data_IF_207180551043
#
_entry.id   IF_207180551043
#
_cell.length_a   1.000
_cell.length_b   1.000
_cell.length_c   1.000
_cell.angle_alpha   90.00
_cell.angle_beta   90.00
_cell.angle_gamma   90.00
#
_symmetry.space_group_name_H-M   'P 1'
#
loop_
_entity.id
_entity.type
_entity.pdbx_description
1 polymer ?
#
# COMPACT_ATOMS: atom_id res chain seq x y z
N UNK A 1 18.28 -13.77 -39.63
CA UNK A 1 18.46 -13.82 -38.49
C UNK A 1 18.59 -12.54 -37.29
N UNK A 2 17.48 -13.11 -36.51
CA UNK A 2 17.48 -12.68 -34.75
C UNK A 2 16.76 -13.71 -34.33
N UNK A 3 17.74 -14.56 -33.21
CA UNK A 3 17.20 -15.63 -32.29
C UNK A 3 15.84 -15.24 -31.04
N UNK A 4 15.29 -15.55 -31.27
CA UNK A 4 14.15 -15.54 -30.13
C UNK A 4 14.44 -16.25 -28.77
N UNK A 5 15.54 -15.86 -27.82
CA UNK A 5 15.42 -16.33 -26.70
C UNK A 5 14.13 -16.40 -26.06
N UNK A 6 14.10 -17.81 -25.04
CA UNK A 6 13.31 -19.06 -24.74
C UNK A 6 12.30 -17.75 -23.55
N UNK A 7 11.17 -17.88 -24.26
CA UNK A 7 9.86 -17.63 -22.93
C UNK A 7 9.92 -18.39 -21.91
N UNK A 8 10.10 -18.77 -20.49
CA UNK A 8 9.73 -18.98 -19.40
C UNK A 8 8.51 -19.85 -19.46
N UNK A 9 8.38 -20.41 -18.80
CA UNK A 9 6.43 -21.10 -18.28
C UNK A 9 5.75 -19.83 -17.39
N UNK A 10 4.39 -20.08 -17.32
CA UNK A 10 3.31 -18.58 -17.18
C UNK A 10 3.93 -18.66 -15.59
N UNK A 11 3.92 -18.01 -14.77
CA UNK A 11 4.02 -17.91 -13.35
C UNK A 11 3.21 -18.41 -12.64
N UNK A 12 1.61 -18.71 -13.28
CA UNK A 12 0.68 -19.42 -12.98
C UNK A 12 1.06 -21.22 -12.85
N UNK A 13 2.05 -21.12 -13.73
CA UNK A 13 2.18 -22.68 -14.04
C UNK A 13 3.11 -23.46 -12.69
N UNK A 14 4.57 -22.20 -12.79
CA UNK A 14 5.06 -22.79 -12.08
C UNK A 14 5.02 -22.60 -10.59
N UNK A 15 4.04 -21.82 -9.91
CA UNK A 15 3.16 -22.05 -8.36
C UNK A 15 2.52 -22.91 -8.63
N UNK A 16 1.48 -23.14 -9.53
CA UNK A 16 0.54 -24.40 -9.07
C UNK A 16 1.10 -25.59 -9.31
N UNK A 17 2.27 -26.23 -9.99
CA UNK A 17 2.82 -26.97 -9.82
C UNK A 17 3.86 -27.06 -8.98
N UNK A 18 4.24 -26.35 -8.10
CA UNK A 18 5.27 -26.52 -6.98
C UNK A 18 3.71 -26.49 -5.63
N UNK A 19 2.94 -26.02 -5.23
CA UNK A 19 1.86 -25.85 -4.63
C UNK A 19 1.56 -27.31 -4.34
N UNK A 20 1.06 -28.03 -5.64
CA UNK A 20 0.47 -29.45 -5.82
C UNK A 20 1.57 -30.65 -5.26
N UNK A 21 2.62 -30.47 -5.81
CA UNK A 21 3.49 -31.23 -5.59
C UNK A 21 3.81 -31.14 -3.79
N UNK A 22 4.33 -30.04 -3.41
CA UNK A 22 4.03 -30.28 -1.96
C UNK A 22 2.97 -30.30 -1.09
N UNK A 23 1.72 -29.74 -1.37
CA UNK A 23 0.49 -30.52 -0.93
C UNK A 23 0.46 -32.25 -0.87
N UNK A 24 0.18 -32.54 -2.02
CA UNK A 24 0.42 -34.06 -1.75
C UNK A 24 1.32 -35.11 -1.27
N UNK A 25 2.22 -34.28 -0.53
CA UNK A 25 3.40 -35.18 0.47
C UNK A 25 2.62 -35.08 1.72
N UNK A 26 1.33 -34.23 1.59
CA UNK A 26 0.88 -34.75 3.16
C UNK A 26 -0.32 -35.59 2.81
N UNK A 27 -0.11 -36.64 3.97
CA UNK A 27 -0.96 -38.38 3.40
C UNK A 27 -2.57 -37.64 4.47
N UNK A 28 -2.59 -36.66 4.56
CA UNK A 28 -4.05 -36.33 5.30
C UNK A 28 -4.71 -35.43 4.31
N UNK A 29 -4.02 -35.08 3.33
CA UNK A 29 -4.58 -34.32 1.89
C UNK A 29 -5.16 -35.63 0.17
N UNK A 30 -5.84 -35.11 -0.01
CA UNK A 30 -6.59 -35.69 -1.46
C UNK A 30 -5.81 -34.67 -2.33
N UNK A 31 -5.24 -35.42 -3.79
CA UNK A 31 -5.32 -35.16 -4.92
C UNK A 31 -5.69 -34.05 -5.54
N UNK A 32 -7.55 -34.36 -4.82
CA UNK A 32 -8.89 -33.14 -5.49
C UNK A 32 -8.14 -32.02 -4.30
N UNK A 33 -7.98 -31.82 -3.22
CA UNK A 33 -7.62 -31.10 -2.26
C UNK A 33 -6.91 -30.06 -2.35
N UNK A 34 -5.68 -30.61 -2.60
CA UNK A 34 -4.45 -29.63 -2.81
C UNK A 34 -4.55 -29.38 -4.43
N UNK A 35 -5.39 -29.80 -5.42
CA UNK A 35 -5.71 -29.20 -6.73
C UNK A 35 -6.43 -27.85 -6.43
N UNK A 36 -7.21 -27.87 -5.70
CA UNK A 36 -8.41 -27.09 -5.70
C UNK A 36 -7.68 -25.59 -4.61
N UNK A 37 -6.73 -26.27 -3.52
CA UNK A 37 -6.33 -25.15 -2.39
C UNK A 37 -4.77 -24.34 -3.21
N UNK A 38 -4.01 -24.78 -4.34
CA UNK A 38 -3.42 -24.53 -5.27
C UNK A 38 -3.62 -23.90 -5.97
N UNK A 39 -5.00 -24.26 -7.00
CA UNK A 39 -5.70 -23.56 -7.85
C UNK A 39 -6.32 -21.96 -7.08
N UNK A 40 -6.67 -21.68 -5.78
CA UNK A 40 -6.79 -20.82 -5.24
C UNK A 40 -5.79 -20.07 -4.73
N UNK A 41 -4.56 -20.66 -4.39
CA UNK A 41 -3.36 -19.80 -3.82
C UNK A 41 -2.78 -19.30 -5.20
N UNK A 42 -2.67 -20.01 -6.55
CA UNK A 42 -2.07 -19.49 -7.25
C UNK A 42 -2.44 -18.83 -8.51
N UNK A 43 -4.14 -19.07 -8.56
CA UNK A 43 -5.06 -17.99 -9.48
C UNK A 43 -5.15 -16.63 -8.99
N UNK A 44 -5.08 -16.67 -7.63
CA UNK A 44 -4.92 -15.00 -7.18
C UNK A 44 -3.48 -15.59 -5.97
N UNK A 45 -2.41 -14.69 -6.47
CA UNK A 45 -1.20 -14.93 -5.45
C UNK A 45 -2.16 -13.26 -4.29
N UNK A 46 -2.17 -13.98 -3.31
CA UNK A 46 -2.19 -13.18 -2.04
C UNK A 46 -0.93 -12.46 -1.54
N UNK A 47 -0.24 -12.71 -2.40
CA UNK A 47 0.98 -11.76 -2.10
C UNK A 47 1.49 -11.11 -3.17
N UNK A 48 1.69 -9.93 -3.08
CA UNK A 48 2.25 -8.71 -4.17
C UNK A 48 1.09 -8.46 -5.07
N UNK A 49 0.02 -7.61 -4.60
CA UNK A 49 -0.38 -6.93 -5.25
C UNK A 49 0.25 -5.50 -5.02
N UNK A 50 1.13 -5.54 -6.30
CA UNK A 50 1.74 -3.93 -6.84
C UNK A 50 2.25 -2.84 -5.21
N UNK A 51 3.67 -3.59 -5.26
CA UNK A 51 4.48 -2.17 -4.35
C UNK A 51 4.51 -1.10 -5.22
N UNK A 52 4.35 -1.09 -6.32
CA UNK A 52 4.89 0.17 -7.81
C UNK A 52 3.12 0.69 -8.12
N UNK A 53 2.89 1.44 -7.24
CA UNK A 53 1.80 2.79 -7.47
C UNK A 53 0.87 3.39 -6.87
N UNK A 54 0.29 2.77 -5.48
CA UNK A 54 -1.15 3.11 -5.20
C UNK A 54 -0.49 3.28 -3.45
N UNK A 55 0.18 4.12 -3.14
CA UNK A 55 0.01 4.17 -1.91
C UNK A 55 -0.02 5.83 -1.09
N UNK A 56 -1.34 6.31 -1.22
CA UNK A 56 -1.33 7.20 -0.05
C UNK A 56 -2.22 6.55 0.96
N UNK A 57 -1.64 6.55 2.25
CA UNK A 57 -1.69 5.85 3.70
C UNK A 57 -2.20 4.74 3.48
N UNK A 58 -1.92 3.52 4.30
CA UNK A 58 -1.73 2.20 4.51
C UNK A 58 -1.73 1.59 5.91
N UNK A 59 -2.46 0.44 6.26
CA UNK A 59 -2.55 0.15 7.92
C UNK A 59 -3.13 -1.01 7.53
N UNK A 60 -2.41 -1.77 9.02
CA UNK A 60 -2.84 -3.50 9.01
C UNK A 60 -4.16 -2.96 9.85
N UNK A 61 -4.57 -1.93 10.30
CA UNK A 61 -6.27 -1.49 10.85
C UNK A 61 -7.02 -2.41 10.13
N UNK A 62 -7.56 -2.73 10.12
CA UNK A 62 -9.43 -3.22 9.85
C UNK A 62 -10.10 -2.05 10.22
N UNK A 63 -10.75 -1.19 8.86
CA UNK A 63 -11.40 -0.39 8.88
C UNK A 63 -12.79 -0.21 9.04
N UNK A 64 -13.51 -1.83 8.91
CA UNK A 64 -15.21 -1.84 9.27
C UNK A 64 -15.38 -1.16 10.47
N UNK A 65 -16.67 -0.64 10.19
CA UNK A 65 -17.02 0.40 11.02
C UNK A 65 -16.02 1.88 11.49
N UNK A 66 -15.30 2.04 10.94
CA UNK A 66 -14.58 3.27 11.22
C UNK A 66 -14.84 4.72 9.95
N UNK A 67 -14.62 5.06 10.54
CA UNK A 67 -15.76 6.67 9.91
C UNK A 67 -14.56 7.20 8.88
N UNK A 68 -14.04 6.48 7.91
CA UNK A 68 -13.22 6.43 6.78
C UNK A 68 -13.11 7.99 6.28
N UNK A 69 -14.10 8.78 6.41
CA UNK A 69 -14.56 9.85 5.17
C UNK A 69 -13.80 11.08 6.29
N UNK A 70 -14.30 10.89 7.59
CA UNK A 70 -13.70 11.69 8.71
C UNK A 70 -11.72 12.09 8.48
N UNK A 71 -11.55 10.64 8.54
CA UNK A 71 -10.09 10.45 7.69
C UNK A 71 -9.40 10.93 7.08
N UNK A 72 -9.86 10.91 5.84
CA UNK A 72 -9.48 11.64 4.58
C UNK A 72 -9.83 12.37 4.67
N UNK A 73 -10.93 13.28 5.47
CA UNK A 73 -11.41 15.08 5.22
C UNK A 73 -9.81 15.89 6.02
N UNK A 74 -9.75 15.21 7.56
CA UNK A 74 -8.78 15.58 8.34
C UNK A 74 -7.22 15.51 7.82
N UNK A 75 -6.90 14.48 7.03
CA UNK A 75 -5.89 14.05 6.09
C UNK A 75 -5.26 15.19 4.76
N UNK A 76 -6.68 15.22 4.49
CA UNK A 76 -6.60 16.44 3.46
C UNK A 76 -6.26 17.86 3.88
N UNK A 77 -7.26 18.12 4.75
CA UNK A 77 -7.16 19.98 5.51
C UNK A 77 -6.10 19.80 6.17
N UNK A 78 -5.13 18.88 6.35
CA UNK A 78 -3.57 19.22 7.18
C UNK A 78 -2.79 19.15 6.10
N UNK A 79 -2.80 18.01 5.16
CA UNK A 79 -1.68 18.61 3.64
C UNK A 79 -2.18 19.72 3.25
N UNK A 80 -3.23 20.26 2.72
CA UNK A 80 -3.66 21.40 2.18
C UNK A 80 -2.87 22.72 3.16
N UNK A 81 -3.27 22.54 4.48
CA UNK A 81 -2.55 23.94 5.30
C UNK A 81 -1.38 23.85 5.22
N UNK A 82 -0.88 22.69 5.69
CA UNK A 82 0.42 23.27 5.76
C UNK A 82 1.56 22.93 4.70
N UNK A 83 1.31 22.53 3.44
CA UNK A 83 2.17 22.52 2.13
C UNK A 83 1.38 24.12 1.55
N UNK A 84 0.51 24.26 1.76
CA UNK A 84 0.53 25.93 1.47
C UNK A 84 -0.68 25.71 0.17
N UNK A 85 -1.42 24.79 -0.27
CA UNK A 85 -1.95 24.46 -1.64
C UNK A 85 -3.49 24.46 -0.83
N UNK A 86 -4.01 24.58 -2.08
CA UNK A 86 -5.71 24.55 -2.04
C UNK A 86 -5.91 22.70 -2.43
N UNK A 87 -7.29 22.60 -0.63
CA UNK A 87 -7.44 21.09 -1.08
C UNK A 87 -8.34 20.50 -2.47
N UNK A 88 -8.71 21.09 -3.41
CA UNK A 88 -8.70 20.98 -4.73
C UNK A 88 -7.90 20.19 -5.08
N UNK A 89 -6.65 20.56 -5.20
CA UNK A 89 -5.21 19.75 -5.48
C UNK A 89 -4.89 18.33 -4.40
N UNK A 90 -5.41 18.52 -3.66
CA UNK A 90 -4.64 17.51 -2.41
C UNK A 90 -6.14 15.63 -2.90
N UNK A 91 -5.00 15.09 -2.87
CA UNK A 91 -5.51 13.54 -2.80
C UNK A 91 -4.64 12.70 -1.55
N UNK A 92 -5.97 11.84 -0.85
CA UNK A 92 -5.55 11.40 -0.08
C UNK A 92 -6.17 9.88 -0.36
N UNK A 93 -5.64 8.98 0.11
CA UNK A 93 -6.01 7.06 0.21
C UNK A 93 -5.85 6.89 1.19
N UNK A 94 -7.14 5.91 2.48
CA UNK A 94 -6.61 5.27 3.11
C UNK A 94 -6.89 3.80 2.40
N UNK A 95 -5.98 2.54 2.95
CA UNK A 95 -5.72 1.41 2.71
C UNK A 95 -5.37 0.51 4.29
N UNK A 96 -6.95 -0.12 4.48
CA UNK A 96 -6.91 -0.55 5.66
C UNK A 96 -6.47 -2.35 5.43
N UNK A 97 -6.34 -3.12 6.48
CA UNK A 97 -6.37 -4.76 6.28
C UNK A 97 -4.80 -5.33 5.55
N UNK A 98 -3.85 -3.79 5.44
CA UNK A 98 -2.64 -4.26 4.92
C UNK A 98 -1.32 -4.86 5.41
N UNK A 99 -1.38 -5.93 5.52
CA UNK A 99 0.19 -6.52 6.04
C UNK A 99 1.04 -5.78 6.45
N UNK A 100 1.69 -5.67 7.93
CA UNK A 100 2.50 -4.39 8.29
C UNK A 100 3.16 -5.24 9.44
N UNK A 101 4.26 -5.09 9.03
CA UNK A 101 5.43 -5.78 10.75
C UNK A 101 6.32 -4.68 10.80
N UNK A 102 6.40 -3.90 11.95
CA UNK A 102 7.99 -2.97 12.22
C UNK A 102 8.29 -3.40 13.34
N UNK A 103 9.47 -4.00 13.45
CA UNK A 103 10.78 -4.49 14.28
C UNK A 103 10.11 -5.81 14.44
N UNK A 104 9.11 -6.72 13.89
CA UNK A 104 9.15 -8.46 14.07
C UNK A 104 7.65 -8.51 14.58
N UNK A 105 6.79 -7.08 15.09
CA UNK A 105 5.90 -6.79 15.46
C UNK A 105 4.63 -6.24 14.76
N UNK A 106 3.37 -7.45 15.26
CA UNK A 106 2.43 -7.05 13.82
C UNK A 106 1.18 -6.08 14.60
N UNK A 107 1.59 -5.65 15.78
CA UNK A 107 0.77 -4.54 16.20
C UNK A 107 -0.10 -3.34 15.78
N UNK A 108 -0.76 -2.54 16.00
CA UNK A 108 -1.19 -1.61 15.12
C UNK A 108 0.08 -0.40 14.37
N UNK A 109 -0.07 -0.31 13.03
CA UNK A 109 1.24 0.27 12.26
C UNK A 109 0.95 0.90 10.91
N UNK A 110 0.92 1.86 10.79
CA UNK A 110 1.01 2.79 9.24
C UNK A 110 2.41 2.94 8.43
N UNK A 111 2.03 3.25 6.93
CA UNK A 111 2.79 3.66 6.21
C UNK A 111 2.00 4.63 5.00
N UNK A 112 2.53 5.75 5.37
CA UNK A 112 2.66 6.98 4.05
C UNK A 112 3.49 7.25 3.33
N UNK A 113 2.76 8.12 1.88
CA UNK A 113 3.72 8.43 1.47
C UNK A 113 3.39 10.08 0.79
N UNK A 114 3.94 11.03 1.01
CA UNK A 114 3.50 12.27 0.49
C UNK A 114 3.95 12.75 -0.79
N UNK A 115 3.35 13.03 -1.56
CA UNK A 115 4.18 13.69 -3.28
C UNK A 115 3.54 14.84 -3.12
N UNK A 116 4.24 16.05 -3.75
CA UNK A 116 3.81 17.23 -3.65
C UNK A 116 4.81 17.75 -5.09
N UNK A 117 4.87 18.80 -5.84
CA UNK A 117 5.04 19.60 -6.72
C UNK A 117 5.47 20.79 -5.89
N UNK A 118 6.87 20.76 -5.98
CA UNK A 118 7.53 21.70 -4.27
C UNK A 118 6.26 21.97 -2.99
N UNK A 119 6.91 22.57 -2.29
CA UNK A 119 6.42 23.20 -1.01
C UNK A 119 6.68 22.14 0.22
N UNK A 120 7.89 20.69 -0.40
CA UNK A 120 8.11 20.30 0.78
C UNK A 120 9.67 20.67 1.29
N UNK A 121 9.79 20.57 2.71
CA UNK A 121 10.96 20.56 3.51
C UNK A 121 11.23 20.33 4.52
N UNK A 122 12.46 20.15 5.29
CA UNK A 122 12.15 19.89 6.66
C UNK A 122 11.41 19.95 7.50
N UNK A 123 10.93 21.27 7.99
CA UNK A 123 9.72 21.69 8.71
C UNK A 123 8.43 21.60 8.16
N UNK A 124 7.94 21.40 7.18
CA UNK A 124 6.74 21.29 6.66
C UNK A 124 6.56 19.57 6.80
N UNK A 125 7.44 18.86 6.57
CA UNK A 125 7.59 17.07 6.26
C UNK A 125 7.48 16.90 8.12
N UNK A 126 8.02 17.77 8.94
CA UNK A 126 7.71 17.18 10.42
C UNK A 126 6.46 17.48 10.99
N UNK A 127 6.04 18.74 10.44
CA UNK A 127 4.93 19.16 11.06
C UNK A 127 3.35 18.09 10.01
N UNK A 128 3.93 17.90 8.84
CA UNK A 128 2.83 17.24 7.81
C UNK A 128 2.96 15.61 9.17
N UNK A 129 4.00 15.01 9.29
CA UNK A 129 4.23 14.15 9.67
C UNK A 129 3.83 13.64 11.40
N UNK A 130 4.00 14.88 11.72
CA UNK A 130 3.00 14.92 13.14
C UNK A 130 1.64 15.06 12.99
N UNK A 131 1.49 15.77 11.98
CA UNK A 131 -0.26 15.81 11.85
C UNK A 131 -1.03 14.38 11.75
N UNK A 132 -0.44 13.31 10.32
CA UNK A 132 -1.08 12.68 10.24
C UNK A 132 -0.95 11.74 11.11
N UNK A 133 0.83 11.87 11.64
CA UNK A 133 0.22 10.77 13.21
C UNK A 133 -0.39 10.55 14.09
N UNK A 134 -0.91 12.28 14.73
CA UNK A 134 -1.98 12.47 15.65
C UNK A 134 -3.68 11.85 15.19
N UNK A 135 -3.91 11.95 13.88
CA UNK A 135 -5.07 11.52 13.09
C UNK A 135 -5.13 9.80 12.86
N UNK A 136 -3.89 9.43 12.73
CA UNK A 136 -3.58 7.62 12.97
C UNK A 136 -3.79 7.40 14.20
N UNK A 137 -3.41 8.33 15.25
CA UNK A 137 -3.50 7.68 16.64
C UNK A 137 -4.63 7.74 16.81
N UNK A 138 -5.38 9.01 16.90
CA UNK A 138 -6.75 9.15 17.24
C UNK A 138 -8.09 8.71 16.58
N UNK A 139 -7.60 8.21 15.43
CA UNK A 139 -8.49 7.52 14.52
C UNK A 139 -8.43 6.00 14.43
N UNK A 140 -7.43 5.52 14.82
CA UNK A 140 -7.34 4.39 14.14
C UNK A 140 -6.33 3.69 15.73
N UNK A 141 -5.85 4.29 16.37
CA UNK A 141 -5.09 3.61 17.28
C UNK A 141 -3.75 3.31 17.39
N UNK A 142 -2.97 3.84 15.84
CA UNK A 142 -1.88 3.51 15.67
C UNK A 142 -0.86 4.24 16.41
N UNK A 143 -0.07 3.74 17.25
CA UNK A 143 0.73 4.65 17.95
C UNK A 143 1.98 5.19 16.82
N UNK A 144 2.44 6.41 17.73
CA UNK A 144 3.04 7.78 16.62
C UNK A 144 4.54 6.96 16.40
N UNK A 145 5.15 5.71 16.91
CA UNK A 145 6.42 5.04 17.30
C UNK A 145 5.99 3.97 15.92
N UNK A 146 4.70 3.85 15.13
CA UNK A 146 4.75 2.40 14.69
C UNK A 146 4.21 3.00 13.63
N UNK A 147 4.64 4.29 12.98
CA UNK A 147 4.56 4.97 11.46
C UNK A 147 5.46 5.59 11.08
N UNK A 148 5.68 5.55 10.02
CA UNK A 148 6.73 5.95 8.43
C UNK A 148 5.71 6.94 7.78
N UNK A 149 6.21 8.20 7.57
CA UNK A 149 5.87 8.55 6.44
C UNK A 149 6.92 9.17 5.32
N UNK A 150 6.58 8.72 4.32
CA UNK A 150 7.95 8.90 3.22
C UNK A 150 7.13 10.15 2.73
N UNK A 151 8.58 11.15 2.18
CA UNK A 151 8.13 12.29 1.57
C UNK A 151 9.04 12.47 -0.19
N UNK A 152 8.16 12.62 -0.94
CA UNK A 152 8.80 12.85 -2.10
C UNK A 152 8.42 13.96 -3.13
N UNK A 153 9.79 15.08 -3.20
CA UNK A 153 9.45 16.29 -4.17
C UNK A 153 9.49 15.77 -5.59
N UNK A 154 8.21 16.17 -6.38
CA UNK A 154 8.35 15.86 -8.02
C UNK A 154 8.58 17.28 -8.74
N UNK A 155 8.57 16.87 -9.85
CA UNK A 155 8.49 17.68 -11.14
C UNK A 155 6.95 18.02 -11.59
N UNK A 156 6.69 19.18 -11.96
CA UNK A 156 5.20 19.78 -12.79
C UNK A 156 5.19 18.31 -13.79
N UNK A 157 6.35 18.32 -14.77
CA UNK A 157 6.28 17.66 -15.76
C UNK A 157 6.31 15.92 -15.41
N UNK A 158 5.86 15.24 -14.51
CA UNK A 158 6.62 13.93 -13.74
C UNK A 158 4.42 14.17 -13.04
N UNK A 159 3.91 14.72 -13.57
CA UNK A 159 2.71 14.75 -12.82
C UNK A 159 1.28 14.92 -13.50
N UNK A 160 0.92 13.70 -13.88
CA UNK A 160 -0.54 14.00 -15.08
C UNK A 160 -1.98 14.48 -13.86
N UNK A 161 -2.45 16.02 -14.54
CA UNK A 161 -3.93 16.09 -13.79
C UNK A 161 -4.53 16.32 -15.11
N UNK A 162 -5.80 16.40 -14.99
CA UNK A 162 -7.00 16.75 -15.99
C UNK A 162 -6.85 16.34 -17.25
N UNK A 163 -5.92 15.21 -18.00
CA UNK A 163 -5.64 14.85 -19.31
C UNK A 163 -4.50 15.53 -19.56
N UNK A 164 -3.45 16.17 -19.04
CA UNK A 164 -2.38 16.93 -19.28
C UNK A 164 -1.53 16.54 -18.42
N UNK A 165 -0.19 17.22 -18.35
CA UNK A 165 0.80 16.91 -17.35
C UNK A 165 0.85 19.12 -16.78
N UNK A 166 1.46 18.99 -15.56
CA UNK A 166 1.50 20.06 -14.70
C UNK A 166 2.45 21.06 -14.92
#
# INVERSE_FOLDING_TARGET
MREVEGQSPTPFMDCYVGCFILCNIIPSHTAYECALQCLKDCVVPTTTQSIHGDKNLSTNVNLEGIDISSILKEATFAVADLIGKPEAHVMVMLKGSVPIVIGGIEDPAAYGEVVSIGGLNPDVNKKLSAAISTILEAKLSVPLTRFFLKFYDTLGSSFGWNGTIL
#
